data_IF_294172803982
#
_entry.id   IF_294172803982
#
_cell.length_a   1.000
_cell.length_b   1.000
_cell.length_c   1.000
_cell.angle_alpha   90.00
_cell.angle_beta   90.00
_cell.angle_gamma   90.00
#
_symmetry.space_group_name_H-M   'P 1'
#
loop_
_entity.id
_entity.type
_entity.pdbx_description
1 polymer ?
#
# COMPACT_ATOMS: atom_id res chain seq x y z
N UNK A 1 2.42 -15.98 25.84
CA UNK A 1 1.41 -14.69 24.92
C UNK A 1 2.24 -14.77 23.01
N UNK A 2 1.22 -14.53 22.06
CA UNK A 2 1.72 -15.03 21.12
C UNK A 2 2.26 -13.89 20.58
N UNK A 3 3.76 -13.77 20.08
CA UNK A 3 4.39 -12.09 19.65
C UNK A 3 4.16 -12.14 18.26
N UNK A 4 2.97 -12.28 17.65
CA UNK A 4 2.52 -12.32 16.64
C UNK A 4 2.50 -10.76 15.97
N UNK A 5 2.83 -10.21 15.35
CA UNK A 5 2.82 -8.68 14.54
C UNK A 5 0.90 -8.77 14.25
N UNK A 6 0.53 -7.53 14.94
CA UNK A 6 -0.82 -7.17 14.37
C UNK A 6 -0.80 -6.25 13.00
N UNK A 7 -1.85 -6.65 12.21
CA UNK A 7 -1.51 -6.19 10.67
C UNK A 7 -2.54 -5.63 10.30
N UNK A 8 -3.16 -4.42 9.70
CA UNK A 8 -4.43 -4.16 9.70
C UNK A 8 -4.13 -3.76 8.08
N UNK A 9 -5.48 -3.99 7.33
CA UNK A 9 -5.08 -4.34 5.88
C UNK A 9 -6.37 -3.28 5.86
N UNK A 10 -6.39 -1.93 4.87
CA UNK A 10 -7.69 -1.06 4.87
C UNK A 10 -7.20 -1.20 3.23
N UNK A 11 -8.63 -1.52 2.94
CA UNK A 11 -9.43 -1.73 1.26
C UNK A 11 -10.26 -0.48 0.85
N UNK A 12 -10.66 0.01 -0.50
CA UNK A 12 -11.57 0.71 -0.72
C UNK A 12 -13.46 -0.02 -0.47
N UNK A 13 -14.43 0.28 -0.52
CA UNK A 13 -15.55 -0.34 0.19
C UNK A 13 -15.71 -1.30 -1.49
N UNK A 14 -15.60 -0.69 -2.88
CA UNK A 14 -15.63 -1.05 -3.69
C UNK A 14 -14.65 -2.25 -3.94
N UNK A 15 -13.52 -2.52 -3.85
CA UNK A 15 -12.89 -4.17 -3.66
C UNK A 15 -13.20 -4.76 -2.64
N UNK A 16 -13.65 -4.23 -1.39
CA UNK A 16 -14.26 -5.60 -0.30
C UNK A 16 -15.57 -5.97 -0.93
N UNK A 17 -16.11 -4.87 -1.68
CA UNK A 17 -17.71 -5.57 -2.25
C UNK A 17 -17.41 -6.78 -3.01
N UNK A 18 -16.54 -6.33 -4.73
CA UNK A 18 -16.10 -6.62 -5.56
C UNK A 18 -15.25 -7.66 -5.52
N UNK A 19 -14.09 -7.82 -4.57
CA UNK A 19 -12.87 -8.65 -4.33
C UNK A 19 -12.78 -9.07 -2.90
N UNK A 20 -13.72 -9.01 -2.59
CA UNK A 20 -13.04 -9.85 -0.80
C UNK A 20 -13.09 -10.82 -0.66
N UNK A 21 -13.76 -11.78 -1.54
CA UNK A 21 -13.43 -13.18 -1.43
C UNK A 21 -11.96 -13.33 -2.03
N UNK A 22 -11.19 -13.38 -2.92
CA UNK A 22 -10.25 -13.02 -3.58
C UNK A 22 -9.22 -12.26 -2.19
N UNK A 23 -9.40 -11.25 -2.22
CA UNK A 23 -8.14 -10.15 -0.65
C UNK A 23 -8.57 -11.22 0.33
N UNK A 24 -9.41 -12.20 0.21
CA UNK A 24 -9.37 -13.03 1.64
C UNK A 24 -8.58 -14.56 1.62
N UNK A 25 -8.72 -14.68 0.96
CA UNK A 25 -7.63 -15.88 0.34
C UNK A 25 -6.15 -15.71 0.17
N UNK A 26 -6.03 -14.47 -0.59
CA UNK A 26 -4.60 -14.01 -0.43
C UNK A 26 -3.94 -13.82 0.62
N UNK A 27 -4.73 -13.02 2.02
CA UNK A 27 -4.36 -12.74 3.01
C UNK A 27 -4.07 -13.75 3.78
N UNK A 28 -5.22 -15.04 4.20
CA UNK A 28 -4.76 -16.05 4.60
C UNK A 28 -3.71 -17.19 4.56
N UNK A 29 -3.36 -16.73 3.26
CA UNK A 29 -1.83 -17.50 2.57
C UNK A 29 -0.92 -17.03 3.23
N UNK A 30 -1.13 -15.37 3.89
CA UNK A 30 0.28 -14.75 4.46
C UNK A 30 0.02 -14.75 5.98
N UNK A 31 -1.20 -15.47 6.60
CA UNK A 31 -1.38 -15.51 7.73
C UNK A 31 -0.29 -15.90 8.90
N UNK A 32 0.64 -16.72 8.52
CA UNK A 32 1.29 -17.56 8.76
C UNK A 32 2.50 -16.81 10.58
N UNK A 33 1.79 -17.23 11.40
CA UNK A 33 1.65 -16.64 12.44
C UNK A 33 1.07 -15.02 12.88
N UNK A 34 0.45 -14.65 11.87
CA UNK A 34 0.02 -12.96 12.06
C UNK A 34 -1.08 -13.10 12.40
N UNK A 35 -1.52 -11.58 13.33
CA UNK A 35 -2.90 -11.15 13.67
C UNK A 35 -3.34 -10.41 12.34
N UNK A 36 -4.39 -10.89 11.44
CA UNK A 36 -4.50 -9.75 10.50
C UNK A 36 -6.01 -9.57 10.53
N UNK A 37 -6.22 -8.02 10.02
CA UNK A 37 -7.68 -7.52 10.36
C UNK A 37 -8.09 -6.88 8.79
N UNK A 38 -8.79 -7.01 8.55
CA UNK A 38 -9.37 -6.17 7.28
C UNK A 38 -10.40 -5.36 7.40
N UNK A 39 -9.98 -4.21 7.16
CA UNK A 39 -11.41 -2.72 7.15
C UNK A 39 -11.49 -2.56 5.74
N UNK A 40 -12.74 -1.74 5.86
CA UNK A 40 -12.93 -0.66 4.94
C UNK A 40 -12.18 0.40 5.20
N UNK A 41 -11.56 0.85 4.16
CA UNK A 41 -10.51 2.50 4.23
C UNK A 41 -11.08 3.36 4.61
N UNK A 42 -11.43 3.91 5.36
CA UNK A 42 -12.08 5.43 6.08
C UNK A 42 -11.54 6.72 5.11
N UNK A 43 -10.32 6.47 3.94
CA UNK A 43 -10.30 7.94 2.82
C UNK A 43 -10.81 6.91 1.51
N UNK A 44 -10.93 8.12 0.88
CA UNK A 44 -11.42 7.49 -0.76
C UNK A 44 -10.36 7.25 -1.59
N UNK A 45 -10.42 5.50 -1.46
CA UNK A 45 -8.81 5.11 -2.07
C UNK A 45 -9.62 4.44 -3.26
N UNK A 46 -8.80 4.90 -4.95
CA UNK A 46 -9.52 4.28 -5.91
C UNK A 46 -9.35 3.19 -6.42
N UNK A 47 -7.97 2.05 -5.55
CA UNK A 47 -7.74 0.89 -5.49
C UNK A 47 -6.24 0.71 -4.88
N UNK A 48 -5.99 -0.41 -4.62
CA UNK A 48 -4.72 -0.94 -4.01
C UNK A 48 -5.39 -1.05 -1.99
N UNK A 49 -4.09 -0.43 -1.43
CA UNK A 49 -4.40 -0.91 0.19
C UNK A 49 -3.62 -0.13 0.90
N UNK A 50 -4.03 0.05 2.26
CA UNK A 50 -3.08 0.47 2.97
C UNK A 50 -2.81 -0.69 4.30
N UNK A 51 -1.26 -0.98 4.64
CA UNK A 51 -1.18 -1.78 5.65
C UNK A 51 -0.66 -0.98 6.83
N UNK A 52 -1.32 -1.09 8.09
CA UNK A 52 -0.37 -0.78 9.36
C UNK A 52 -0.19 -1.82 10.35
N UNK A 53 1.15 -1.80 10.61
CA UNK A 53 1.60 -2.74 12.13
C UNK A 53 1.10 -2.33 13.31
N UNK A 54 -0.27 -2.54 13.96
CA UNK A 54 -0.68 -1.84 15.29
C UNK A 54 0.61 -1.33 16.50
N UNK A 55 1.21 -2.79 16.28
CA UNK A 55 2.24 -2.56 17.18
C UNK A 55 3.16 -1.49 16.80
N UNK A 56 3.82 -1.34 15.98
CA UNK A 56 4.72 0.16 15.74
C UNK A 56 4.28 1.53 14.98
N UNK A 57 3.01 1.05 14.76
CA UNK A 57 2.54 2.54 14.13
C UNK A 57 2.77 2.86 12.76
N UNK A 58 3.44 1.82 12.28
CA UNK A 58 4.41 2.23 11.08
C UNK A 58 3.15 2.25 10.00
N UNK A 59 2.46 2.38 9.05
CA UNK A 59 2.18 2.50 7.91
C UNK A 59 2.70 2.61 6.32
N UNK A 60 2.21 1.40 5.74
CA UNK A 60 2.70 1.13 4.37
C UNK A 60 1.89 1.54 3.02
N UNK A 61 1.44 2.50 2.82
CA UNK A 61 0.59 2.90 1.49
C UNK A 61 0.26 2.30 -0.03
N UNK A 62 0.04 1.29 0.02
CA UNK A 62 0.21 1.00 -1.40
C UNK A 62 -1.11 1.11 -2.44
N UNK A 63 -1.60 2.52 -1.84
CA UNK A 63 -3.15 2.99 -2.53
C UNK A 63 -2.07 3.60 -4.47
N UNK A 64 -3.20 2.81 -5.27
CA UNK A 64 -2.72 3.40 -6.84
C UNK A 64 -2.39 4.75 -6.89
N UNK A 65 -3.09 5.55 -5.97
CA UNK A 65 -2.40 7.18 -5.66
C UNK A 65 -0.97 7.37 -5.60
N UNK A 66 -0.79 6.69 -4.29
CA UNK A 66 0.58 7.02 -3.97
C UNK A 66 1.83 6.49 -4.93
N UNK A 67 1.35 5.19 -5.47
CA UNK A 67 1.92 4.22 -6.13
C UNK A 67 2.35 5.48 -7.95
N UNK A 68 1.63 6.02 -8.13
CA UNK A 68 1.57 6.83 -9.39
C UNK A 68 2.60 8.51 -9.21
N UNK A 69 2.44 8.77 -7.58
CA UNK A 69 2.51 10.23 -6.91
C UNK A 69 4.55 9.85 -6.98
N UNK A 70 4.83 8.46 -6.16
CA UNK A 70 5.91 8.65 -6.07
C UNK A 70 6.60 8.12 -7.59
N UNK A 71 6.51 7.17 -8.30
CA UNK A 71 6.66 6.92 -9.94
C UNK A 71 7.00 8.46 -10.56
N UNK A 72 5.68 9.37 -10.28
CA UNK A 72 6.02 11.06 -11.05
C UNK A 72 7.68 11.25 -10.62
N UNK A 73 7.44 11.50 -9.21
CA UNK A 73 8.40 11.92 -8.33
C UNK A 73 9.90 11.28 -8.75
N UNK A 74 9.89 9.86 -9.00
CA UNK A 74 10.97 9.43 -9.94
C UNK A 74 11.32 9.60 -11.03
N UNK A 75 10.83 9.74 -11.77
CA UNK A 75 10.65 10.20 -13.04
C UNK A 75 10.73 11.51 -13.32
N UNK A 76 10.44 12.61 -12.53
CA UNK A 76 10.74 13.62 -12.58
C UNK A 76 12.51 13.78 -12.26
N UNK A 77 12.58 13.13 -11.66
CA UNK A 77 13.98 13.50 -10.83
C UNK A 77 15.07 13.00 -11.79
N UNK A 78 14.88 11.85 -12.49
CA UNK A 78 15.78 11.47 -13.74
C UNK A 78 15.71 11.92 -14.88
N UNK A 79 14.23 12.98 -15.40
CA UNK A 79 14.73 13.73 -16.68
C UNK A 79 15.44 15.06 -16.23
N UNK A 80 15.40 15.50 -14.85
CA UNK A 80 15.69 16.74 -14.71
C UNK A 80 17.62 16.33 -14.91
N UNK A 81 17.66 15.94 -14.17
CA UNK A 81 19.47 14.84 -14.10
C UNK A 81 20.01 14.69 -15.44
N UNK A 82 18.79 14.12 -16.37
CA UNK A 82 19.66 14.10 -17.77
C UNK A 82 19.44 15.08 -18.79
N UNK A 83 18.51 16.06 -18.42
CA UNK A 83 18.11 17.16 -18.87
C UNK A 83 19.66 18.49 -18.25
N UNK A 84 19.60 18.53 -17.05
CA UNK A 84 21.35 18.93 -16.24
C UNK A 84 22.34 18.41 -17.20
N UNK A 85 22.66 17.62 -17.59
CA UNK A 85 23.66 16.53 -18.18
C UNK A 85 24.07 17.25 -19.69
N UNK A 86 22.46 17.04 -20.37
CA UNK A 86 22.90 17.98 -21.82
C UNK A 86 23.05 19.13 -21.96
N UNK A 87 22.46 20.05 -20.60
CA UNK A 87 22.50 21.51 -20.70
C UNK A 87 23.76 22.37 -20.02
N UNK A 88 24.41 21.27 -19.18
CA UNK A 88 25.60 21.97 -19.13
C UNK A 88 26.51 22.25 -20.04
N UNK A 89 26.80 23.44 -20.96
CA UNK A 89 27.58 24.18 -21.58
C UNK A 89 28.63 25.12 -21.10
#
# INVERSE_FOLDING_TARGET
MMDGKELLFSFSKRDMDELGSFIKENIERLRNNKSIELIESSTDIIGGFTLEDKKSGVLADFSIKTLIDEGKEYMGRMLYEKLDEVLKV
#
